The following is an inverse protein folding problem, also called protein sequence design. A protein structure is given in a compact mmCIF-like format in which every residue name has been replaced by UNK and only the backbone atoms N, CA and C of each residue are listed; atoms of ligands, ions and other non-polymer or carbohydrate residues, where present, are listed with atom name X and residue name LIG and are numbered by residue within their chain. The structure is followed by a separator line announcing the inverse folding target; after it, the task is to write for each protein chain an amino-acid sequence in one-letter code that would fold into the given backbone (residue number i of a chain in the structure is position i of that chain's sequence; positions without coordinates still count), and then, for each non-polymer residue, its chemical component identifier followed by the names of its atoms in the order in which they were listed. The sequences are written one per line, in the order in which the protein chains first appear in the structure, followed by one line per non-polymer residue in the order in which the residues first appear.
data_IF_166804842980
#
_entry.id   IF_166804842980
#
_cell.length_a   1.000
_cell.length_b   1.000
_cell.length_c   1.000
_cell.angle_alpha   90.00
_cell.angle_beta   90.00
_cell.angle_gamma   90.00
#
_symmetry.space_group_name_H-M   'P 1'
#
loop_
_entity.id
_entity.type
_entity.pdbx_description
1 polymer ?
#
# COMPACT_ATOMS: atom_id res chain seq x y z
N UNK A 1 -1.24 -72.61 7.74
CA UNK A 1 -0.37 -72.14 8.49
C UNK A 1 0.26 -70.62 7.76
N UNK A 2 -0.02 -69.53 7.97
CA UNK A 2 0.57 -68.38 7.76
C UNK A 2 0.82 -67.46 6.27
N UNK A 3 0.65 -66.86 5.87
CA UNK A 3 0.29 -65.45 6.64
C UNK A 3 0.21 -64.22 5.03
N UNK A 4 -0.77 -63.58 5.26
CA UNK A 4 -0.58 -62.20 4.36
C UNK A 4 0.99 -61.93 3.76
N UNK A 5 0.29 -60.75 2.44
CA UNK A 5 0.52 -59.30 2.03
C UNK A 5 0.35 -59.20 1.05
N UNK A 6 -0.71 -58.25 0.78
CA UNK A 6 -0.91 -56.70 1.08
C UNK A 6 -0.29 -55.86 -0.16
N UNK A 7 -1.15 -55.37 -0.98
CA UNK A 7 -0.81 -54.10 -1.92
C UNK A 7 0.51 -53.12 -2.28
N UNK A 8 0.90 -53.06 -3.15
CA UNK A 8 1.80 -51.71 -3.52
C UNK A 8 1.10 -51.15 -5.13
N UNK A 9 0.44 -50.04 -4.68
CA UNK A 9 -0.04 -49.45 -5.84
C UNK A 9 1.39 -48.28 -5.67
N UNK A 10 2.03 -47.59 -6.89
CA UNK A 10 2.44 -46.71 -6.79
C UNK A 10 2.87 -45.84 -8.11
N UNK A 11 1.42 -45.27 -8.24
CA UNK A 11 1.64 -43.84 -9.05
C UNK A 11 2.77 -42.88 -8.66
N UNK A 12 3.11 -42.74 -9.45
CA UNK A 12 4.47 -41.38 -9.02
C UNK A 12 3.07 -40.13 -9.94
N UNK A 13 2.70 -39.51 -9.56
CA UNK A 13 2.20 -38.20 -9.67
C UNK A 13 3.73 -37.26 -9.39
N UNK A 14 4.12 -36.66 -10.13
CA UNK A 14 4.53 -35.75 -10.29
C UNK A 14 4.22 -34.64 -9.62
N UNK A 15 4.22 -34.03 -8.02
CA UNK A 15 3.87 -32.16 -7.85
C UNK A 15 4.40 -31.70 -8.68
N UNK A 16 4.19 -31.17 -9.51
CA UNK A 16 4.38 -29.57 -9.86
C UNK A 16 4.18 -28.51 -8.67
N UNK A 17 5.31 -28.16 -8.73
CA UNK A 17 5.14 -27.15 -7.43
C UNK A 17 4.90 -25.84 -8.81
N UNK A 18 3.40 -25.32 -8.44
CA UNK A 18 2.83 -24.14 -9.10
C UNK A 18 3.24 -22.95 -7.99
N UNK A 19 4.39 -22.23 -7.61
CA UNK A 19 4.88 -21.44 -7.37
C UNK A 19 3.91 -20.10 -8.06
N UNK A 20 2.85 -19.83 -7.38
CA UNK A 20 1.37 -18.40 -7.83
C UNK A 20 1.97 -17.82 -7.57
N UNK A 21 2.40 -16.63 -8.13
CA UNK A 21 2.90 -15.11 -7.67
C UNK A 21 1.76 -14.65 -7.27
N UNK A 22 1.45 -15.02 -6.47
CA UNK A 22 -0.23 -14.25 -5.60
C UNK A 22 -0.45 -13.35 -5.09
N UNK A 23 0.82 -13.31 -3.95
CA UNK A 23 0.32 -12.04 -3.14
C UNK A 23 1.21 -11.24 -2.76
N UNK A 24 2.41 -10.96 -3.25
CA UNK A 24 3.86 -10.58 -2.84
C UNK A 24 3.61 -9.43 -3.99
N UNK A 25 3.04 -9.34 -5.10
CA UNK A 25 3.20 -8.85 -6.65
C UNK A 25 2.43 -7.86 -6.58
N UNK A 26 0.90 -7.94 -5.81
CA UNK A 26 -0.07 -7.40 -5.39
C UNK A 26 0.46 -6.08 -4.84
N UNK A 27 0.93 -6.50 -3.68
CA UNK A 27 1.11 -5.52 -2.50
C UNK A 27 2.25 -4.54 -3.05
N UNK A 28 2.77 -4.74 -4.62
CA UNK A 28 3.51 -3.92 -4.44
C UNK A 28 3.52 -2.59 -5.94
N UNK A 29 2.22 -3.50 -6.67
CA UNK A 29 1.69 -2.70 -7.80
C UNK A 29 1.77 -0.74 -7.49
N UNK A 30 0.98 -0.45 -6.52
CA UNK A 30 1.01 1.03 -6.28
C UNK A 30 2.05 1.97 -5.85
N UNK A 31 3.54 1.06 -5.78
CA UNK A 31 4.70 1.76 -5.04
C UNK A 31 5.84 1.32 -6.24
N UNK A 32 5.10 0.76 -7.59
CA UNK A 32 6.54 0.48 -8.71
C UNK A 32 6.32 1.84 -9.09
N UNK A 33 5.54 2.64 -9.94
CA UNK A 33 5.39 4.30 -10.12
C UNK A 33 5.34 5.36 -9.27
N UNK A 34 5.84 5.54 -8.62
CA UNK A 34 6.10 6.69 -7.53
C UNK A 34 5.63 7.77 -7.90
N UNK A 35 6.01 8.46 -8.94
CA UNK A 35 6.08 9.68 -9.61
C UNK A 35 4.09 9.30 -10.28
N UNK A 36 4.15 8.42 -11.03
CA UNK A 36 2.65 8.56 -11.78
C UNK A 36 1.45 8.72 -10.63
N UNK A 37 1.66 7.94 -9.52
CA UNK A 37 0.59 7.65 -8.65
C UNK A 37 0.44 8.67 -7.73
N UNK A 38 2.06 9.27 -7.48
CA UNK A 38 1.67 10.43 -6.54
C UNK A 38 0.94 11.88 -7.06
N UNK A 39 0.86 11.85 -8.98
CA UNK A 39 0.35 12.78 -9.74
C UNK A 39 -0.93 12.43 -10.02
N UNK A 40 -1.27 11.38 -9.76
CA UNK A 40 -2.99 10.44 -9.82
C UNK A 40 -3.42 10.73 -8.35
N UNK A 41 -3.30 10.62 -7.48
CA UNK A 41 -3.32 11.16 -5.86
C UNK A 41 -3.70 12.83 -5.85
N UNK A 42 -3.00 13.07 -6.13
CA UNK A 42 -2.54 15.01 -6.07
C UNK A 42 -3.59 15.43 -7.05
N UNK A 43 -4.07 15.09 -8.09
CA UNK A 43 -5.07 15.32 -9.00
C UNK A 43 -6.53 14.85 -8.07
N UNK A 44 -6.39 13.82 -7.83
CA UNK A 44 -7.54 13.91 -6.56
C UNK A 44 -7.93 14.04 -5.45
N UNK A 45 -7.04 14.60 -4.91
CA UNK A 45 -6.35 15.85 -3.50
C UNK A 45 -7.18 16.94 -4.37
N UNK A 46 -6.97 17.88 -5.40
CA UNK A 46 -6.73 18.75 -6.27
C UNK A 46 -8.45 19.18 -6.10
N UNK A 47 -9.01 18.12 -6.60
CA UNK A 47 -10.37 18.40 -6.96
C UNK A 47 -11.20 18.11 -5.50
N UNK A 48 -11.00 17.29 -4.75
CA UNK A 48 -11.90 16.89 -3.60
C UNK A 48 -12.33 17.77 -2.31
N UNK A 49 -10.39 18.48 -2.99
CA UNK A 49 -10.57 19.75 -1.59
C UNK A 49 -10.39 20.78 -1.84
N UNK A 50 -10.71 21.49 -2.93
CA UNK A 50 -10.26 22.19 -4.15
C UNK A 50 -9.34 23.15 -3.60
N UNK A 51 -8.01 22.36 -3.67
CA UNK A 51 -7.11 23.00 -3.69
C UNK A 51 -6.03 24.06 -4.27
N UNK A 52 -5.42 24.77 -3.88
CA UNK A 52 -5.11 25.90 -4.91
C UNK A 52 -3.96 25.82 -5.97
N UNK A 53 -4.01 26.37 -6.89
CA UNK A 53 -2.62 26.41 -7.43
C UNK A 53 -1.14 25.88 -6.67
N UNK A 54 -1.34 27.21 -5.83
CA UNK A 54 0.08 27.67 -5.00
C UNK A 54 -0.33 25.89 -3.71
N UNK A 55 -0.78 25.60 -3.35
CA UNK A 55 -1.04 24.45 -2.54
C UNK A 55 -0.73 22.90 -3.41
N UNK A 56 -1.16 22.86 -4.90
CA UNK A 56 -0.79 21.55 -5.39
C UNK A 56 0.51 20.96 -5.43
N UNK A 57 1.46 21.99 -5.24
CA UNK A 57 2.98 21.69 -6.12
C UNK A 57 3.47 20.89 -4.33
N UNK A 58 3.52 21.83 -3.42
CA UNK A 58 3.61 21.25 -1.82
C UNK A 58 2.88 20.14 -1.81
N UNK A 59 1.78 19.40 -2.32
CA UNK A 59 0.71 18.52 -1.57
C UNK A 59 1.69 17.28 -2.63
N UNK A 60 1.49 17.75 -4.21
CA UNK A 60 2.34 16.92 -4.92
C UNK A 60 4.22 16.32 -4.19
N UNK A 61 4.84 17.06 -4.00
CA UNK A 61 6.52 16.91 -2.69
C UNK A 61 6.01 15.88 -1.78
N UNK A 62 4.29 16.38 -0.69
CA UNK A 62 4.67 15.58 0.64
C UNK A 62 3.36 14.23 0.09
N UNK A 63 3.13 13.89 -1.08
CA UNK A 63 2.48 12.31 -1.47
C UNK A 63 3.73 12.06 -1.74
N UNK A 64 4.88 11.93 -2.87
CA UNK A 64 5.63 11.94 -3.44
C UNK A 64 6.36 11.11 -2.41
N UNK A 65 7.08 12.42 -1.36
CA UNK A 65 8.34 11.82 -0.20
C UNK A 65 7.30 10.81 0.53
N UNK A 66 6.48 10.97 0.99
CA UNK A 66 5.64 9.57 1.74
C UNK A 66 5.62 8.44 1.05
N UNK A 67 4.78 8.10 -0.12
CA UNK A 67 5.00 6.78 -1.00
C UNK A 67 6.87 6.75 -1.19
N UNK A 68 7.66 7.63 -1.58
CA UNK A 68 8.81 7.20 -1.30
C UNK A 68 9.39 6.32 0.22
N UNK A 69 9.26 6.89 1.20
CA UNK A 69 9.26 6.27 2.30
C UNK A 69 8.36 5.02 3.04
N UNK A 70 7.47 5.05 2.83
CA UNK A 70 6.46 3.70 2.27
C UNK A 70 7.75 2.63 1.65
N UNK A 71 8.26 2.99 0.14
CA UNK A 71 8.54 2.12 -0.60
C UNK A 71 9.94 0.74 0.34
N UNK A 72 10.55 1.89 0.61
CA UNK A 72 11.54 1.63 1.79
C UNK A 72 11.49 0.39 2.84
N UNK A 73 10.36 0.43 3.03
CA UNK A 73 9.79 -0.79 4.50
C UNK A 73 8.80 -1.55 3.49
N UNK A 74 8.97 -1.88 2.76
CA UNK A 74 7.88 -2.64 1.77
C UNK A 74 8.07 -4.37 2.60
N UNK A 75 9.03 -4.42 2.30
CA UNK A 75 9.76 -5.86 2.35
C UNK A 75 9.53 -6.31 3.71
N UNK A 76 9.07 -5.32 4.55
CA UNK A 76 9.16 -5.46 6.33
C UNK A 76 7.66 -6.08 6.29
N UNK A 77 7.03 -5.56 5.57
CA UNK A 77 5.28 -6.11 5.47
C UNK A 77 5.04 -7.49 5.90
N UNK A 78 6.10 -8.44 5.00
CA UNK A 78 6.25 -9.87 5.27
C UNK A 78 7.10 -10.74 6.13
N UNK A 79 8.42 -9.96 6.19
CA UNK A 79 9.43 -10.31 7.22
C UNK A 79 9.19 -9.96 8.61
N UNK A 80 8.66 -8.65 8.94
CA UNK A 80 8.55 -8.26 10.02
C UNK A 80 7.44 -6.78 10.24
N UNK A 81 5.68 -7.86 10.51
CA UNK A 81 5.07 -6.77 10.26
C UNK A 81 4.70 -5.61 11.39
N UNK A 82 5.27 -5.64 12.37
CA UNK A 82 5.08 -5.00 13.80
C UNK A 82 6.12 -3.88 13.16
N UNK A 83 7.14 -4.01 12.64
CA UNK A 83 7.89 -2.76 12.39
C UNK A 83 7.35 -2.34 11.12
N UNK A 84 6.60 -2.77 10.26
CA UNK A 84 6.51 -2.17 9.34
C UNK A 84 5.20 -0.96 9.54
N UNK A 85 4.38 -1.52 10.46
CA UNK A 85 3.09 -1.02 10.86
C UNK A 85 3.72 0.01 12.01
N UNK A 86 4.25 -0.04 12.56
CA UNK A 86 5.06 1.18 13.35
C UNK A 86 6.04 2.41 13.03
N UNK A 87 6.70 1.57 11.25
CA UNK A 87 6.99 2.57 10.63
C UNK A 87 6.27 3.42 9.54
N UNK A 88 5.11 2.44 9.30
CA UNK A 88 3.85 3.19 8.44
C UNK A 88 3.13 4.35 9.27
N UNK A 89 2.91 4.28 10.65
CA UNK A 89 2.15 5.14 11.69
C UNK A 89 3.27 6.49 11.81
N UNK A 90 4.43 6.47 11.67
CA UNK A 90 5.18 7.29 12.00
C UNK A 90 5.16 8.17 10.79
N UNK A 91 5.43 7.81 9.58
CA UNK A 91 5.28 8.13 8.21
C UNK A 91 3.98 9.15 8.04
N UNK A 92 2.65 7.93 8.22
CA UNK A 92 1.54 8.72 8.47
C UNK A 92 1.51 10.05 9.05
N UNK A 93 1.70 9.90 10.34
CA UNK A 93 2.12 10.97 11.03
C UNK A 93 2.96 12.03 10.57
N UNK A 94 4.25 11.95 10.17
CA UNK A 94 4.77 13.05 9.44
C UNK A 94 3.88 13.69 8.68
N UNK A 95 3.54 13.03 7.27
CA UNK A 95 2.99 13.43 6.18
C UNK A 95 1.87 14.16 6.83
N UNK A 96 0.80 13.48 7.60
CA UNK A 96 -0.60 14.19 8.00
C UNK A 96 -0.20 16.06 8.50
N UNK A 97 1.28 15.50 9.48
CA UNK A 97 1.81 16.64 9.93
C UNK A 97 1.70 18.07 8.83
N UNK A 98 2.77 17.32 7.90
CA UNK A 98 2.99 18.44 6.60
C UNK A 98 1.58 18.79 5.62
N UNK A 99 1.03 18.22 5.66
CA UNK A 99 -0.42 18.15 5.23
C UNK A 99 -1.11 19.35 5.89
N UNK A 100 -1.07 19.76 7.51
CA UNK A 100 -1.97 20.51 8.26
C UNK A 100 -0.83 21.96 8.25
N UNK A 101 0.49 21.86 7.22
CA UNK A 101 1.41 23.52 7.31
C UNK A 101 0.38 23.84 5.56
N UNK A 102 -0.07 23.22 5.11
CA UNK A 102 -0.12 23.13 3.41
C UNK A 102 -1.86 23.56 3.40
N UNK A 103 -2.91 23.17 3.87
CA UNK A 103 -4.03 22.67 3.79
C UNK A 103 -4.65 23.75 5.08
N UNK A 104 -5.75 24.63 4.53
CA UNK A 104 -6.56 25.09 5.69
C UNK A 104 -7.14 24.07 6.81
N UNK A 105 -7.90 23.97 7.80
CA UNK A 105 -8.16 23.16 8.80
C UNK A 105 -9.85 22.47 8.02
N UNK A 106 -10.30 23.45 7.28
CA UNK A 106 -11.81 22.55 6.38
C UNK A 106 -11.03 21.63 5.37
N UNK A 107 -10.16 21.96 4.78
CA UNK A 107 -9.73 21.00 3.77
C UNK A 107 -8.98 19.55 4.83
N UNK A 108 -7.99 19.94 5.60
CA UNK A 108 -7.41 18.77 6.25
C UNK A 108 -8.86 17.68 7.08
N UNK A 109 -9.52 18.53 7.43
CA UNK A 109 -11.07 17.46 7.82
C UNK A 109 -11.34 16.92 6.59
N UNK A 110 -11.60 17.77 5.43
CA UNK A 110 -12.11 16.68 4.26
C UNK A 110 -10.90 15.39 3.47
N UNK A 111 -9.80 16.20 3.93
CA UNK A 111 -8.83 14.78 3.24
C UNK A 111 -8.73 13.68 4.10
N UNK A 112 -9.09 14.39 5.45
CA UNK A 112 -9.27 13.02 7.07
C UNK A 112 -10.94 11.74 6.04
N UNK A 113 -11.56 12.39 5.51
CA UNK A 113 -12.76 12.16 5.02
C UNK A 113 -12.82 11.31 4.31
N UNK A 114 -11.54 11.39 3.17
CA UNK A 114 -11.44 10.71 2.07
C UNK A 114 -10.49 9.78 2.53
N UNK A 115 -10.96 9.10 3.68
CA UNK A 115 -10.02 7.81 4.40
C UNK A 115 -11.09 6.66 3.70
N UNK A 116 -10.77 5.77 2.66
CA UNK A 116 -11.21 4.54 2.02
C UNK A 116 -11.63 3.38 3.65
N UNK A 117 -13.02 3.08 3.24
CA UNK A 117 -13.30 1.92 4.26
C UNK A 117 -12.19 0.81 4.67
N UNK A 118 -12.30 0.46 3.13
CA UNK A 118 -11.16 -0.85 3.58
C UNK A 118 -9.43 0.02 3.15
N UNK A 119 -8.99 -1.32 2.91
CA UNK A 119 -7.34 -1.24 2.30
C UNK A 119 -7.35 -1.86 1.04
N UNK A 120 -8.21 -0.96 -0.01
CA UNK A 120 -8.26 -1.23 -1.48
C UNK A 120 -7.16 -0.89 -2.51
N UNK A 121 -6.34 -2.08 -2.68
CA UNK A 121 -5.24 -1.68 -4.29
C UNK A 121 -5.67 -0.76 -5.55
N UNK A 122 -6.68 -1.20 -5.52
CA UNK A 122 -7.59 -0.37 -6.63
C UNK A 122 -7.81 1.19 -6.54
N UNK A 123 -7.97 1.34 -5.06
CA UNK A 123 -8.34 3.33 -4.84
C UNK A 123 -7.38 3.32 -4.26
N UNK A 124 -6.10 4.42 -5.37
CA UNK A 124 -4.73 5.05 -5.23
C UNK A 124 -4.95 5.64 -3.91
N UNK A 125 -5.93 6.36 -3.56
CA UNK A 125 -5.93 6.63 -1.81
C UNK A 125 -5.27 6.00 -0.63
N UNK A 126 -5.98 4.42 -0.71
CA UNK A 126 -5.31 3.81 0.24
C UNK A 126 -3.84 3.91 0.51
N UNK A 127 -3.18 4.49 -0.36
CA UNK A 127 -1.95 4.21 0.04
C UNK A 127 -1.63 5.23 0.72
N UNK A 128 -2.36 6.16 0.77
CA UNK A 128 -2.54 7.20 2.08
C UNK A 128 -2.87 7.00 3.58
N UNK A 129 -3.39 5.78 3.57
CA UNK A 129 -4.11 5.86 4.93
C UNK A 129 -4.12 4.27 5.51
N UNK A 130 -3.41 3.60 4.67
CA UNK A 130 -3.19 2.17 5.21
C UNK A 130 -1.90 1.79 4.44
#
# INVERSE_FOLDING_TARGET
MKNTLLLSLLLLTGLAFVSSPGYAQLQQAPLSNIEGNARSITSKLKTALTLTEEQQPKILTAVTNFLEQRSTILSMNNSNPKAYNTKLKSFQNSFNRKLKTVLTPEQFTGFQELKPATNDMTNVLSQLFY
#
